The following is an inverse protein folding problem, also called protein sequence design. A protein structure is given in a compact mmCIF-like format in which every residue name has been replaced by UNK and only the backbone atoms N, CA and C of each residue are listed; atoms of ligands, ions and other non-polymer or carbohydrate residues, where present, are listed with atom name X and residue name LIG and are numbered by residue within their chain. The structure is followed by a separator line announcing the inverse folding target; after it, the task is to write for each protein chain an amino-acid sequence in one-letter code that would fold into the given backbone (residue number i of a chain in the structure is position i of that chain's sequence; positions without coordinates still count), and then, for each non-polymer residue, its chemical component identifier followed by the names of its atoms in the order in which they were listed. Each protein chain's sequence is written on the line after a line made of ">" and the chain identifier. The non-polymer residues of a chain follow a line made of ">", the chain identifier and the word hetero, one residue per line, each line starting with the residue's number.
data_IF_048759753130
#
_entry.id   IF_048759753130
#
_cell.length_a   1.000
_cell.length_b   1.000
_cell.length_c   1.000
_cell.angle_alpha   90.00
_cell.angle_beta   90.00
_cell.angle_gamma   90.00
#
_symmetry.space_group_name_H-M   'P 1'
#
loop_
_entity.id
_entity.type
_entity.pdbx_description
1 polymer ?
#
# COMPACT_ATOMS: atom_id res chain seq x y z
N UNK A 1 -39.53 -69.23 -75.29
CA UNK A 1 -37.99 -69.49 -74.79
C UNK A 1 -36.71 -69.18 -74.92
N UNK A 2 -36.79 -67.75 -76.28
CA UNK A 2 -36.09 -66.85 -76.44
C UNK A 2 -35.67 -65.74 -75.18
N UNK A 3 -36.65 -65.58 -74.41
CA UNK A 3 -36.61 -64.51 -73.51
C UNK A 3 -35.74 -64.02 -72.20
N UNK A 4 -35.78 -65.88 -71.77
CA UNK A 4 -34.86 -65.90 -70.42
C UNK A 4 -33.21 -65.89 -70.91
N UNK A 5 -32.80 -66.44 -72.40
CA UNK A 5 -31.43 -66.19 -73.00
C UNK A 5 -31.04 -65.10 -72.78
N UNK A 6 -31.98 -64.05 -73.48
CA UNK A 6 -31.76 -62.61 -73.52
C UNK A 6 -31.37 -61.79 -72.12
N UNK A 7 -32.01 -61.71 -71.41
CA UNK A 7 -31.64 -62.10 -69.53
C UNK A 7 -30.60 -62.25 -69.02
N UNK A 8 -29.60 -63.19 -69.70
CA UNK A 8 -29.05 -64.36 -69.59
C UNK A 8 -27.38 -63.46 -69.93
N UNK A 9 -27.62 -63.09 -71.04
CA UNK A 9 -26.49 -61.79 -71.68
C UNK A 9 -26.03 -60.32 -70.88
N UNK A 10 -27.41 -59.86 -70.54
CA UNK A 10 -27.48 -58.65 -69.50
C UNK A 10 -26.65 -58.60 -68.47
N UNK A 11 -26.76 -59.77 -67.82
CA UNK A 11 -26.12 -60.24 -66.49
C UNK A 11 -24.50 -60.68 -66.71
N UNK A 12 -23.77 -60.62 -67.94
CA UNK A 12 -22.24 -60.74 -68.50
C UNK A 12 -21.89 -59.46 -68.23
N UNK A 13 -20.56 -58.88 -67.05
CA UNK A 13 -19.41 -57.57 -67.70
C UNK A 13 -20.30 -56.71 -66.97
N UNK A 14 -20.20 -57.05 -65.49
CA UNK A 14 -20.08 -56.16 -64.54
C UNK A 14 -18.25 -56.82 -63.61
N UNK A 15 -17.77 -56.58 -64.77
CA UNK A 15 -16.10 -56.93 -63.98
C UNK A 15 -15.80 -55.67 -63.24
N UNK A 16 -15.71 -56.35 -61.89
CA UNK A 16 -15.31 -56.17 -60.63
C UNK A 16 -13.75 -55.73 -60.69
N UNK A 17 -13.86 -54.01 -61.31
CA UNK A 17 -12.15 -53.64 -60.88
C UNK A 17 -12.17 -53.06 -59.34
N UNK A 18 -12.12 -54.19 -58.43
CA UNK A 18 -11.88 -53.62 -57.43
C UNK A 18 -10.66 -53.30 -56.82
N UNK A 19 -9.65 -53.98 -57.28
CA UNK A 19 -8.22 -53.53 -57.45
C UNK A 19 -7.90 -52.31 -57.11
N UNK A 20 -8.51 -51.41 -58.48
CA UNK A 20 -8.42 -49.79 -58.14
C UNK A 20 -8.60 -49.20 -57.74
N UNK A 21 -9.88 -49.22 -56.60
CA UNK A 21 -11.51 -49.10 -55.54
C UNK A 21 -10.15 -48.93 -54.40
N UNK A 22 -9.41 -49.39 -54.12
CA UNK A 22 -8.80 -49.99 -52.61
C UNK A 22 -7.46 -48.50 -52.44
N UNK A 23 -6.81 -49.10 -53.79
CA UNK A 23 -6.18 -47.71 -53.85
C UNK A 23 -6.58 -46.66 -53.97
N UNK A 24 -7.48 -46.31 -54.47
CA UNK A 24 -8.11 -44.79 -54.71
C UNK A 24 -8.64 -44.32 -53.40
N UNK A 25 -9.07 -45.64 -52.85
CA UNK A 25 -9.70 -45.14 -51.42
C UNK A 25 -8.88 -44.62 -50.06
N UNK A 26 -7.66 -45.51 -50.31
CA UNK A 26 -6.42 -45.61 -49.08
C UNK A 26 -5.63 -44.01 -49.64
N UNK A 27 -5.85 -43.40 -50.68
CA UNK A 27 -5.31 -42.16 -51.58
C UNK A 27 -6.29 -41.13 -50.50
N UNK A 28 -7.47 -41.44 -50.67
CA UNK A 28 -8.23 -40.59 -49.99
C UNK A 28 -8.11 -40.29 -48.57
N UNK A 29 -8.07 -41.23 -47.82
CA UNK A 29 -7.97 -41.58 -46.19
C UNK A 29 -6.55 -40.75 -46.07
N UNK A 30 -5.21 -41.10 -46.47
CA UNK A 30 -4.32 -40.68 -46.22
C UNK A 30 -4.32 -38.78 -46.61
N UNK A 31 -5.20 -38.76 -47.41
CA UNK A 31 -5.55 -36.76 -48.11
C UNK A 31 -5.93 -36.20 -46.89
N UNK A 32 -7.75 -37.10 -46.58
CA UNK A 32 -8.25 -36.63 -45.29
C UNK A 32 -7.48 -36.34 -44.16
N UNK A 33 -6.06 -37.19 -43.90
CA UNK A 33 -5.66 -37.48 -42.16
C UNK A 33 -4.85 -36.44 -42.51
N UNK A 34 -4.13 -36.37 -43.69
CA UNK A 34 -3.05 -34.61 -44.17
C UNK A 34 -3.97 -33.92 -43.72
N UNK A 35 -5.10 -33.62 -44.32
CA UNK A 35 -5.70 -32.42 -43.99
C UNK A 35 -6.31 -32.19 -42.37
N UNK A 36 -6.63 -32.83 -41.94
CA UNK A 36 -7.04 -33.34 -40.62
C UNK A 36 -5.86 -32.95 -39.95
N UNK A 37 -4.90 -33.49 -39.86
CA UNK A 37 -3.73 -33.41 -39.16
C UNK A 37 -2.75 -32.43 -39.22
N UNK A 38 -2.86 -31.08 -40.20
CA UNK A 38 -2.73 -30.10 -40.36
C UNK A 38 -3.89 -28.80 -39.75
N UNK A 39 -5.24 -29.20 -39.75
CA UNK A 39 -5.71 -28.67 -39.20
C UNK A 39 -5.82 -28.93 -37.66
N UNK A 40 -5.31 -29.60 -37.33
CA UNK A 40 -5.65 -29.77 -35.94
C UNK A 40 -4.25 -29.20 -35.00
N UNK A 41 -3.05 -28.98 -35.80
CA UNK A 41 -1.62 -28.79 -35.36
C UNK A 41 -1.88 -27.02 -35.31
N UNK A 42 -2.82 -26.81 -36.65
CA UNK A 42 -2.89 -25.55 -36.36
C UNK A 42 -3.75 -24.57 -34.96
N UNK A 43 -4.87 -25.39 -34.95
CA UNK A 43 -5.91 -25.27 -33.82
C UNK A 43 -4.51 -25.03 -32.03
N UNK A 44 -3.87 -26.25 -32.02
CA UNK A 44 -2.78 -26.56 -31.08
C UNK A 44 -2.05 -25.53 -30.82
N UNK A 45 -1.60 -24.78 -31.87
CA UNK A 45 -0.30 -24.16 -31.96
C UNK A 45 -0.76 -22.84 -31.32
N UNK A 46 -2.38 -22.04 -32.10
CA UNK A 46 -3.66 -21.13 -31.88
C UNK A 46 -3.53 -21.16 -30.17
N UNK A 47 -4.15 -22.02 -29.53
CA UNK A 47 -4.51 -22.06 -28.46
C UNK A 47 -3.48 -21.87 -27.07
N UNK A 48 -2.32 -22.73 -27.71
CA UNK A 48 -1.00 -22.00 -26.86
C UNK A 48 -0.70 -20.59 -27.09
N UNK A 49 -0.63 -20.14 -28.08
CA UNK A 49 -0.29 -18.73 -28.38
C UNK A 49 -1.44 -17.78 -27.47
N UNK A 50 -2.95 -18.42 -27.91
CA UNK A 50 -3.72 -17.42 -26.64
C UNK A 50 -3.30 -17.77 -25.61
N UNK A 51 -3.14 -18.95 -24.82
CA UNK A 51 -3.37 -18.93 -23.50
C UNK A 51 -2.07 -18.18 -22.84
N UNK A 52 -0.78 -18.23 -23.63
CA UNK A 52 0.26 -17.43 -23.20
C UNK A 52 0.53 -15.82 -23.32
N UNK A 53 -0.47 -15.63 -24.25
CA UNK A 53 -1.18 -13.87 -24.58
C UNK A 53 -1.75 -13.81 -22.81
N UNK A 54 -2.83 -14.39 -22.68
CA UNK A 54 -3.17 -14.44 -21.60
C UNK A 54 -2.62 -14.67 -20.26
N UNK A 55 -1.67 -15.50 -20.24
CA UNK A 55 -0.88 -15.36 -18.75
C UNK A 55 -0.08 -14.42 -18.84
N UNK A 56 0.25 -13.84 -19.56
CA UNK A 56 1.56 -12.77 -19.85
C UNK A 56 0.68 -11.42 -19.84
N UNK A 57 -0.59 -11.49 -20.03
CA UNK A 57 -1.71 -10.09 -19.70
C UNK A 57 -2.28 -10.27 -18.35
N UNK A 58 -2.19 -11.37 -17.36
CA UNK A 58 -2.61 -11.04 -16.21
C UNK A 58 -1.17 -11.30 -15.68
N UNK A 59 -0.22 -11.84 -15.80
CA UNK A 59 1.17 -11.32 -14.98
C UNK A 59 1.36 -9.63 -15.42
N UNK A 60 0.99 -9.05 -16.67
CA UNK A 60 1.48 -7.47 -16.25
C UNK A 60 0.27 -6.76 -15.73
N UNK A 61 -1.03 -7.41 -15.41
CA UNK A 61 -1.76 -6.75 -14.85
C UNK A 61 -1.66 -6.86 -13.41
N UNK A 62 -0.76 -7.92 -12.73
CA UNK A 62 -0.50 -7.98 -11.40
C UNK A 62 0.83 -6.50 -10.82
N UNK A 63 1.79 -7.24 -12.16
CA UNK A 63 2.39 -6.18 -12.09
C UNK A 63 2.37 -4.65 -11.85
N UNK A 64 1.38 -4.33 -12.64
CA UNK A 64 0.80 -3.30 -12.77
C UNK A 64 -0.30 -2.42 -11.09
N UNK A 65 -0.27 -3.44 -10.74
CA UNK A 65 -1.12 -3.57 -9.33
C UNK A 65 0.04 -3.69 -8.05
N UNK A 66 1.26 -3.84 -7.83
CA UNK A 66 2.25 -3.95 -6.99
C UNK A 66 2.65 -2.78 -7.56
N UNK A 67 2.98 -1.87 -8.60
CA UNK A 67 3.33 -0.70 -9.16
C UNK A 67 2.38 -0.05 -7.86
N UNK A 68 1.05 0.02 -8.41
CA UNK A 68 0.41 1.01 -7.20
C UNK A 68 0.15 0.41 -5.78
N UNK A 69 0.74 -0.48 -5.44
CA UNK A 69 1.05 -0.67 -3.96
C UNK A 69 2.10 0.27 -3.28
N UNK A 70 3.27 -0.39 -4.38
CA UNK A 70 4.71 0.35 -4.27
C UNK A 70 4.81 2.21 -4.46
N UNK A 71 3.62 2.65 -4.81
CA UNK A 71 3.12 3.98 -4.92
C UNK A 71 2.55 4.43 -3.76
N UNK A 72 1.37 3.51 -3.44
CA UNK A 72 0.53 4.26 -2.33
C UNK A 72 1.95 4.25 -1.12
N UNK A 73 2.97 3.51 -0.70
CA UNK A 73 3.97 3.53 0.29
C UNK A 73 5.06 4.87 0.32
N UNK A 74 5.26 4.62 -0.99
CA UNK A 74 5.95 6.06 -1.01
C UNK A 74 5.13 7.69 -1.74
N UNK A 75 3.90 7.48 -1.66
CA UNK A 75 3.27 8.85 -1.61
C UNK A 75 3.13 8.99 0.37
N UNK A 76 2.72 7.57 0.67
CA UNK A 76 2.32 7.95 1.91
C UNK A 76 3.35 8.76 2.98
N UNK A 77 4.99 8.18 2.30
CA UNK A 77 6.40 8.85 2.93
C UNK A 77 6.33 10.34 2.53
N UNK A 78 6.13 10.85 1.08
CA UNK A 78 5.82 12.39 0.85
C UNK A 78 4.59 13.22 1.72
N UNK A 79 3.74 12.28 2.05
CA UNK A 79 2.55 13.25 2.42
C UNK A 79 3.47 13.15 3.96
N UNK A 80 3.93 12.36 4.19
CA UNK A 80 4.40 12.90 5.58
C UNK A 80 5.68 13.84 5.96
N UNK A 81 6.64 13.40 4.67
CA UNK A 81 7.79 14.63 4.77
C UNK A 81 7.04 16.11 4.60
N UNK A 82 6.01 16.22 3.68
CA UNK A 82 5.32 17.63 3.34
C UNK A 82 4.69 18.37 4.65
N UNK A 83 4.02 17.05 5.27
CA UNK A 83 3.22 17.59 6.96
C UNK A 83 4.44 17.80 7.77
N UNK A 84 5.82 17.20 7.46
CA UNK A 84 6.72 17.88 8.78
C UNK A 84 7.33 19.07 8.33
N UNK A 85 7.73 19.46 6.87
CA UNK A 85 8.44 20.48 6.27
C UNK A 85 7.45 22.11 6.35
N UNK A 86 5.98 21.55 6.77
CA UNK A 86 4.96 22.45 6.89
C UNK A 86 4.72 22.73 8.24
N UNK A 87 4.81 21.98 9.11
CA UNK A 87 5.18 22.02 10.13
C UNK A 87 6.19 23.29 10.92
N UNK A 88 7.63 22.53 10.49
CA UNK A 88 8.57 23.61 10.69
C UNK A 88 8.35 25.15 10.42
N UNK A 89 7.60 25.57 9.18
CA UNK A 89 7.85 26.84 8.87
C UNK A 89 6.79 27.59 8.95
N UNK A 90 5.63 27.47 9.11
CA UNK A 90 4.16 27.86 9.33
C UNK A 90 3.46 28.03 10.85
N UNK A 91 2.75 29.25 10.67
CA UNK A 91 1.54 29.30 11.56
C UNK A 91 0.64 28.57 10.87
N UNK A 92 -0.59 28.50 11.78
CA UNK A 92 -2.12 27.71 11.16
C UNK A 92 -2.42 28.35 10.03
N UNK A 93 -2.66 29.46 9.62
CA UNK A 93 -2.80 29.94 7.86
C UNK A 93 -2.00 30.09 6.74
N UNK A 94 -0.67 29.46 7.03
CA UNK A 94 0.23 29.04 5.94
C UNK A 94 0.85 27.62 5.74
N UNK A 95 0.16 27.17 6.69
CA UNK A 95 0.66 25.76 6.82
C UNK A 95 -0.05 24.66 5.64
N UNK A 96 -1.24 25.67 4.61
CA UNK A 96 -1.60 24.41 3.60
C UNK A 96 -0.32 25.14 2.31
N UNK A 97 -0.68 26.37 2.02
CA UNK A 97 0.58 26.66 1.11
C UNK A 97 1.35 26.05 1.49
N UNK A 98 2.01 25.84 2.39
CA UNK A 98 3.36 25.22 2.76
C UNK A 98 3.28 23.80 2.48
N UNK A 99 2.53 22.83 2.81
CA UNK A 99 2.13 21.32 2.85
C UNK A 99 1.93 20.90 1.06
N UNK A 100 1.15 21.96 0.25
CA UNK A 100 0.94 21.93 -0.97
C UNK A 100 2.25 21.88 -1.69
N UNK A 101 2.99 23.01 -1.82
CA UNK A 101 4.22 23.02 -1.99
C UNK A 101 5.30 22.05 -2.23
N UNK A 102 5.36 22.07 -0.53
CA UNK A 102 6.18 20.81 -0.70
C UNK A 102 6.06 19.67 -0.79
N UNK A 103 4.73 19.02 -0.94
CA UNK A 103 4.09 17.93 -1.49
C UNK A 103 4.71 17.99 -3.06
N UNK A 104 4.04 18.83 -3.69
CA UNK A 104 4.77 18.88 -5.53
C UNK A 104 6.09 19.09 -5.84
N UNK A 105 6.76 19.54 -4.84
CA UNK A 105 8.33 19.43 -4.93
C UNK A 105 8.67 18.04 -4.77
N UNK A 106 8.52 17.41 -3.49
CA UNK A 106 8.57 15.94 -3.13
C UNK A 106 8.00 14.92 -4.41
N UNK A 107 6.89 15.14 -5.20
CA UNK A 107 6.55 14.27 -6.49
C UNK A 107 7.19 14.90 -7.60
N UNK A 108 7.05 15.85 -7.92
CA UNK A 108 8.24 15.69 -8.73
C UNK A 108 9.55 15.48 -8.83
N UNK A 109 10.19 15.27 -7.46
CA UNK A 109 11.49 15.24 -7.27
C UNK A 109 11.63 13.36 -7.55
N UNK A 110 10.79 12.98 -6.39
CA UNK A 110 10.59 11.32 -6.42
C UNK A 110 9.81 10.59 -7.63
N UNK A 111 8.75 11.00 -8.31
CA UNK A 111 7.95 10.70 -9.42
C UNK A 111 9.21 10.84 -10.79
N UNK A 112 10.38 11.32 -10.79
CA UNK A 112 11.55 11.49 -11.57
C UNK A 112 12.23 9.95 -11.66
N UNK A 113 12.28 9.95 -10.48
CA UNK A 113 13.09 8.80 -10.10
C UNK A 113 12.15 7.11 -9.81
N UNK A 114 10.80 7.25 -9.99
CA UNK A 114 10.37 5.93 -10.03
C UNK A 114 10.76 4.98 -11.36
N UNK A 115 11.92 4.61 -11.10
CA UNK A 115 12.96 4.01 -12.05
C UNK A 115 11.85 2.39 -12.49
N UNK A 116 12.14 2.11 -13.85
CA UNK A 116 11.23 0.56 -14.31
C UNK A 116 12.33 -0.15 -13.37
N UNK A 117 11.01 -0.68 -12.68
CA UNK A 117 11.66 -1.86 -11.82
C UNK A 117 11.49 -3.42 -11.76
N UNK A 118 12.49 -4.15 -12.03
CA UNK A 118 12.32 -5.22 -12.85
C UNK A 118 12.28 -6.37 -11.57
N UNK A 119 11.09 -6.59 -11.29
CA UNK A 119 10.95 -8.50 -10.59
C UNK A 119 11.44 -9.67 -10.79
N UNK A 120 11.72 -10.06 -12.58
CA UNK A 120 12.29 -10.98 -12.88
C UNK A 120 12.46 -10.12 -14.46
N UNK A 121 13.65 -10.80 -15.01
CA UNK A 121 14.26 -10.74 -16.62
C UNK A 121 13.64 -9.69 -17.19
N UNK A 122 12.20 -10.10 -18.08
CA UNK A 122 11.28 -9.20 -18.74
C UNK A 122 10.02 -8.77 -18.13
N UNK A 123 10.00 -8.85 -16.60
CA UNK A 123 8.40 -8.33 -15.90
C UNK A 123 8.78 -7.58 -15.28
N UNK A 124 8.46 -6.38 -15.69
CA UNK A 124 8.71 -4.96 -15.21
C UNK A 124 7.56 -4.05 -14.73
N UNK A 125 7.36 -3.19 -14.18
CA UNK A 125 6.68 -1.85 -13.96
C UNK A 125 7.40 -0.52 -13.37
N UNK A 126 6.46 0.24 -14.31
CA UNK A 126 6.50 1.43 -14.57
C UNK A 126 5.59 2.28 -13.90
N UNK A 127 6.08 3.10 -12.92
CA UNK A 127 4.74 4.49 -12.08
C UNK A 127 4.79 5.59 -12.99
N UNK A 128 4.09 6.37 -14.50
CA UNK A 128 4.48 7.50 -14.34
C UNK A 128 2.80 8.61 -13.92
N UNK A 129 4.04 9.33 -12.51
CA UNK A 129 2.45 11.00 -12.10
C UNK A 129 2.78 11.66 -13.51
N UNK A 130 1.07 11.77 -13.29
CA UNK A 130 0.05 12.76 -14.38
C UNK A 130 0.23 14.29 -13.93
N UNK A 131 -0.48 14.15 -12.33
CA UNK A 131 -0.93 15.91 -12.22
C UNK A 131 -1.56 15.29 -10.69
N UNK A 132 -1.79 17.05 -9.51
CA UNK A 132 -2.08 17.07 -8.42
C UNK A 132 -3.36 17.74 -8.62
N UNK A 133 -4.79 17.47 -8.92
CA UNK A 133 -6.20 17.82 -8.68
C UNK A 133 -6.30 18.89 -7.22
N UNK A 134 -6.38 19.54 -7.53
CA UNK A 134 -6.28 21.03 -6.02
C UNK A 134 -7.51 21.67 -6.43
N UNK A 135 -8.82 21.35 -7.10
CA UNK A 135 -9.95 21.70 -7.30
C UNK A 135 -10.85 21.98 -5.93
N UNK A 136 -10.79 21.07 -5.10
CA UNK A 136 -11.03 20.96 -3.35
C UNK A 136 -9.80 21.69 -2.59
N UNK A 137 -10.32 22.27 -1.84
CA UNK A 137 -9.41 23.05 -1.01
C UNK A 137 -9.01 22.70 0.57
N UNK A 138 -9.92 21.02 0.57
CA UNK A 138 -9.83 20.30 1.46
C UNK A 138 -9.46 18.90 1.19
N UNK A 139 -8.82 18.79 0.09
CA UNK A 139 -8.91 17.55 -0.94
C UNK A 139 -7.68 17.37 -1.89
N UNK A 140 -6.72 17.33 -2.05
CA UNK A 140 -5.91 16.46 -3.44
C UNK A 140 -6.35 15.61 -3.87
N UNK A 141 -5.89 15.39 -5.14
CA UNK A 141 -5.67 14.00 -6.01
C UNK A 141 -5.02 13.82 -6.79
N UNK A 142 -3.51 12.62 -6.85
CA UNK A 142 -2.65 12.59 -7.06
C UNK A 142 -3.17 11.40 -8.45
N UNK A 143 -2.77 12.28 -9.12
CA UNK A 143 -3.45 11.07 -10.54
C UNK A 143 -2.07 10.47 -11.46
N UNK A 144 -2.07 8.78 -11.14
CA UNK A 144 -0.76 8.37 -11.76
C UNK A 144 -1.29 7.33 -12.91
N UNK A 145 -0.66 6.68 -13.49
CA UNK A 145 -0.86 5.29 -14.50
C UNK A 145 0.30 4.54 -13.96
N UNK A 146 0.32 2.99 -13.91
CA UNK A 146 0.49 2.67 -13.97
C UNK A 146 0.60 1.23 -15.24
N UNK A 147 2.33 1.24 -15.51
CA UNK A 147 2.41 0.02 -16.38
C UNK A 147 2.94 -1.07 -16.08
N UNK A 148 2.55 -2.54 -16.26
CA UNK A 148 3.16 -3.65 -16.09
C UNK A 148 3.08 -4.22 -17.19
N UNK A 149 4.33 -4.64 -17.43
CA UNK A 149 5.47 -5.66 -18.82
C UNK A 149 5.62 -6.86 -18.37
N UNK A 150 5.06 -8.18 -19.32
CA UNK A 150 5.24 -9.20 -18.68
C UNK A 150 5.29 -9.90 -20.76
N UNK A 151 6.54 -10.38 -21.07
CA UNK A 151 6.71 -10.72 -22.48
C UNK A 151 6.72 -9.73 -23.29
N UNK A 152 5.50 -9.60 -23.90
CA UNK A 152 5.25 -9.01 -25.12
C UNK A 152 3.91 -8.46 -25.02
N UNK A 153 3.56 -8.29 -23.85
CA UNK A 153 2.20 -7.62 -23.12
C UNK A 153 2.74 -6.58 -21.98
N UNK A 154 1.65 -5.64 -22.27
CA UNK A 154 1.65 -4.16 -21.74
C UNK A 154 0.51 -3.98 -20.63
N UNK A 155 -0.18 -4.15 -19.86
CA UNK A 155 -1.15 -3.46 -19.33
C UNK A 155 -1.16 -2.11 -18.73
N UNK A 156 -1.82 -1.09 -18.65
CA UNK A 156 -1.55 0.22 -17.97
C UNK A 156 -3.22 0.02 -17.62
N UNK A 157 -2.78 0.59 -16.35
CA UNK A 157 -3.95 1.01 -15.04
C UNK A 157 -3.98 2.13 -15.03
N UNK A 158 -4.65 3.05 -14.42
CA UNK A 158 -5.00 4.23 -14.30
C UNK A 158 -5.45 4.40 -12.53
N UNK A 159 -4.56 4.92 -12.03
CA UNK A 159 -4.43 5.25 -10.19
C UNK A 159 -4.79 6.29 -10.12
N UNK A 160 -5.49 6.82 -9.18
CA UNK A 160 -5.66 8.17 -7.91
C UNK A 160 -5.93 7.69 -6.84
N UNK A 161 -5.01 8.77 -5.88
CA UNK A 161 -4.67 8.94 -4.40
C UNK A 161 -4.96 9.98 -4.31
N UNK A 162 -6.31 10.10 -2.91
CA UNK A 162 -6.88 10.81 -2.50
C UNK A 162 -6.58 11.05 -1.23
N UNK A 163 -5.69 12.94 -0.60
CA UNK A 163 -4.58 13.35 0.26
C UNK A 163 -6.04 14.35 0.97
N UNK A 164 -6.44 14.17 1.99
CA UNK A 164 -7.55 15.03 2.51
C UNK A 164 -6.92 16.47 3.75
N UNK A 165 -7.52 16.66 4.05
CA UNK A 165 -6.90 17.36 5.45
C UNK A 165 -7.72 16.39 6.50
N UNK A 166 -6.78 16.24 7.38
CA UNK A 166 -7.39 15.36 8.34
C UNK A 166 -7.84 16.13 9.53
N UNK A 167 -9.20 16.08 9.66
CA UNK A 167 -10.28 16.62 10.90
C UNK A 167 -10.03 16.13 11.91
N UNK A 168 -9.47 16.33 12.62
CA UNK A 168 -8.60 15.30 14.01
C UNK A 168 -7.54 14.33 14.39
N UNK A 169 -7.57 14.25 14.99
CA UNK A 169 -6.42 13.19 15.71
C UNK A 169 -7.08 11.66 14.71
N UNK A 170 -5.43 11.52 14.01
CA UNK A 170 -5.38 10.35 13.29
C UNK A 170 -5.76 8.82 13.57
N UNK A 171 -5.78 8.63 15.06
CA UNK A 171 -5.66 7.28 15.54
C UNK A 171 -6.87 7.00 16.35
N UNK A 172 -7.66 7.99 16.42
CA UNK A 172 -9.10 7.65 17.06
C UNK A 172 -9.61 6.88 16.55
N UNK A 173 -10.34 5.28 17.45
CA UNK A 173 -11.26 4.77 16.80
C UNK A 173 -10.30 3.28 16.78
N UNK A 174 -8.75 3.33 16.31
CA UNK A 174 -8.07 2.55 16.02
C UNK A 174 -7.97 1.52 17.05
N UNK A 175 -6.94 0.20 17.36
CA UNK A 175 -6.64 -0.57 17.96
C UNK A 175 -5.65 -0.08 18.70
N UNK A 176 -5.32 0.22 20.00
CA UNK A 176 -4.11 0.35 20.86
C UNK A 176 -2.70 -0.87 20.03
N UNK A 177 -1.92 -0.04 19.48
CA UNK A 177 -0.34 -0.60 18.90
C UNK A 177 0.23 -1.76 19.78
N UNK A 178 0.55 -2.75 19.24
CA UNK A 178 1.18 -3.92 19.50
C UNK A 178 2.39 -3.96 19.91
N UNK A 179 2.85 -4.41 20.67
CA UNK A 179 4.38 -3.85 20.96
C UNK A 179 5.41 -4.12 20.40
N UNK A 180 5.54 -5.07 19.17
CA UNK A 180 6.18 -4.81 18.33
C UNK A 180 6.39 -4.59 17.25
N UNK A 181 5.57 -3.12 16.86
CA UNK A 181 5.29 -1.74 16.43
C UNK A 181 6.50 -1.32 16.63
N UNK A 182 7.21 -1.44 17.93
CA UNK A 182 8.10 -0.19 18.34
C UNK A 182 9.63 -0.71 18.54
N UNK A 183 10.34 -0.03 18.35
CA UNK A 183 11.96 -0.29 17.83
C UNK A 183 12.52 -0.77 18.96
N UNK A 184 12.34 0.10 20.04
CA UNK A 184 11.95 -0.17 21.99
C UNK A 184 11.22 -0.41 22.84
N UNK A 185 11.53 -1.45 23.29
CA UNK A 185 10.62 -1.85 24.50
C UNK A 185 11.49 -1.37 26.09
N UNK A 186 11.13 -0.58 26.42
CA UNK A 186 11.68 -0.38 27.48
C UNK A 186 10.63 -1.36 28.83
N UNK A 187 11.31 -2.63 29.41
CA UNK A 187 10.73 -3.28 30.05
C UNK A 187 11.31 -2.38 32.20
N UNK A 188 12.38 -2.18 32.35
CA UNK A 188 13.00 -1.13 33.52
C UNK A 188 12.10 -0.52 33.93
N UNK A 189 12.15 -0.09 35.35
CA UNK A 189 11.05 0.82 36.29
C UNK A 189 12.24 2.06 35.74
N UNK A 190 11.56 3.55 35.32
CA UNK A 190 11.88 4.45 35.14
C UNK A 190 11.65 5.18 36.43
N UNK A 191 12.54 5.40 37.00
CA UNK A 191 12.52 6.05 38.41
C UNK A 191 14.07 6.91 38.23
N UNK A 192 13.21 8.23 38.06
CA UNK A 192 14.24 9.10 37.81
C UNK A 192 14.18 10.09 38.81
N UNK A 193 13.63 10.10 40.19
CA UNK A 193 14.42 10.26 41.21
C UNK A 193 15.43 9.62 42.09
N UNK A 194 15.31 8.70 41.98
CA UNK A 194 16.91 7.67 42.61
C UNK A 194 18.05 7.70 42.00
N UNK A 195 17.66 7.54 40.56
CA UNK A 195 18.92 6.38 39.91
C UNK A 195 19.55 7.72 38.60
N UNK A 196 19.08 8.23 37.84
CA UNK A 196 19.31 9.10 37.01
C UNK A 196 18.80 10.36 36.55
N UNK A 197 19.48 11.18 35.93
CA UNK A 197 18.75 12.26 36.22
C UNK A 197 18.66 13.06 34.87
N UNK A 198 18.61 11.67 33.28
CA UNK A 198 17.52 11.49 32.43
C UNK A 198 17.69 10.89 31.99
N UNK A 199 16.33 10.81 30.82
CA UNK A 199 16.60 9.41 30.16
C UNK A 199 15.87 9.33 28.82
N UNK A 200 17.05 8.81 27.49
CA UNK A 200 16.70 9.45 26.32
C UNK A 200 16.83 8.25 25.56
N UNK A 201 15.69 8.25 24.56
CA UNK A 201 15.22 7.28 23.82
C UNK A 201 15.38 7.55 21.99
N UNK A 202 16.10 6.97 21.48
CA UNK A 202 16.29 7.95 20.45
C UNK A 202 15.60 7.16 19.11
N UNK A 203 14.30 6.58 19.46
CA UNK A 203 13.21 6.19 18.32
C UNK A 203 11.95 6.15 19.34
N UNK A 204 11.01 5.37 18.44
CA UNK A 204 9.64 5.27 19.44
C UNK A 204 9.87 3.81 20.25
N UNK A 205 9.24 4.12 21.60
CA UNK A 205 9.43 3.47 22.59
C UNK A 205 8.26 3.40 23.27
N UNK A 206 8.20 1.80 23.56
CA UNK A 206 7.26 1.07 24.24
C UNK A 206 7.28 0.88 25.62
N UNK A 207 7.03 1.42 26.78
CA UNK A 207 7.25 1.34 27.97
C UNK A 207 5.99 0.44 28.88
N UNK A 208 6.49 -0.31 29.64
CA UNK A 208 5.96 -1.85 30.21
C UNK A 208 5.32 -1.17 31.72
N UNK A 209 6.33 -0.77 32.25
CA UNK A 209 6.56 -0.45 33.46
C UNK A 209 6.11 1.30 33.56
N UNK A 210 5.84 1.26 35.07
CA UNK A 210 5.89 2.84 35.84
C UNK A 210 6.71 3.71 35.65
N UNK A 211 6.51 4.71 35.77
CA UNK A 211 7.71 5.74 34.73
C UNK A 211 7.14 7.07 36.28
N UNK A 212 8.46 7.34 37.14
CA UNK A 212 8.11 8.31 37.77
C UNK A 212 9.40 9.08 37.75
N UNK A 213 8.88 10.48 37.80
CA UNK A 213 9.66 11.71 37.43
C UNK A 213 9.65 12.90 38.51
N UNK A 214 10.49 13.25 39.07
CA UNK A 214 10.73 14.31 40.14
C UNK A 214 11.85 15.34 40.20
N UNK A 215 11.39 16.04 40.36
CA UNK A 215 12.77 17.47 40.20
C UNK A 215 13.37 18.01 38.99
N UNK A 216 14.33 18.18 38.67
CA UNK A 216 14.70 18.45 37.51
C UNK A 216 15.30 17.64 36.81
N UNK A 217 14.23 17.31 36.55
CA UNK A 217 14.59 16.03 35.39
C UNK A 217 14.13 15.51 34.31
N UNK A 218 14.54 15.11 33.32
CA UNK A 218 14.65 14.86 31.99
C UNK A 218 13.83 13.21 31.10
N UNK A 219 12.80 13.62 30.74
CA UNK A 219 12.57 12.37 29.83
C UNK A 219 12.30 12.59 28.23
N UNK A 220 12.98 12.14 27.63
CA UNK A 220 13.12 12.49 26.16
C UNK A 220 12.87 11.05 25.42
N UNK A 221 11.72 10.98 23.97
CA UNK A 221 11.45 10.20 23.53
C UNK A 221 11.61 10.90 22.10
N UNK A 222 12.78 10.40 21.26
CA UNK A 222 13.17 10.50 19.83
C UNK A 222 11.76 10.33 18.65
N UNK A 223 10.88 10.31 18.90
CA UNK A 223 9.19 9.13 18.02
C UNK A 223 8.18 8.86 18.80
N UNK A 224 7.33 8.11 19.05
CA UNK A 224 6.61 7.60 19.66
C UNK A 224 6.12 7.09 20.75
N UNK A 225 5.67 7.56 22.01
CA UNK A 225 5.69 6.78 22.93
C UNK A 225 4.31 6.03 23.72
N UNK A 226 4.52 5.12 23.53
CA UNK A 226 3.08 4.21 24.32
C UNK A 226 3.50 3.98 25.77
N UNK A 227 2.26 4.15 26.97
CA UNK A 227 2.55 4.07 28.18
C UNK A 227 1.20 2.87 28.67
N UNK A 228 2.03 1.73 28.73
CA UNK A 228 0.76 0.59 29.67
C UNK A 228 0.54 0.93 30.90
N UNK A 229 1.59 1.26 31.61
CA UNK A 229 1.66 2.00 33.54
C UNK A 229 1.59 3.08 33.41
N UNK A 230 0.94 3.64 34.61
CA UNK A 230 1.16 5.11 34.83
C UNK A 230 2.11 5.92 34.92
N UNK A 231 1.65 7.13 34.76
CA UNK A 231 3.39 7.69 34.53
C UNK A 231 2.66 9.07 35.08
N UNK A 232 3.59 9.38 36.44
CA UNK A 232 3.63 10.65 37.28
C UNK A 232 4.55 11.08 37.34
N UNK A 233 4.49 12.22 37.06
CA UNK A 233 5.28 13.17 36.98
C UNK A 233 5.22 14.93 38.31
N UNK A 234 6.31 14.84 38.98
CA UNK A 234 5.87 16.05 39.74
C UNK A 234 7.32 16.86 39.85
N UNK A 235 7.40 18.15 40.37
CA UNK A 235 8.27 18.91 40.53
C UNK A 235 8.59 19.50 39.29
N UNK A 236 9.85 19.92 38.87
CA UNK A 236 10.53 21.17 37.58
C UNK A 236 10.86 20.13 36.55
N UNK A 237 9.94 19.15 36.48
CA UNK A 237 10.33 17.55 35.84
C UNK A 237 9.91 17.84 34.08
N UNK A 238 10.74 17.40 32.94
CA UNK A 238 10.57 17.70 31.71
C UNK A 238 10.72 16.48 31.19
N UNK A 239 9.02 16.32 30.21
CA UNK A 239 8.55 15.12 29.17
C UNK A 239 8.56 15.61 27.75
N UNK A 240 9.86 15.30 27.31
CA UNK A 240 9.39 15.82 25.38
C UNK A 240 9.33 14.21 24.99
N UNK A 241 7.91 14.23 24.23
CA UNK A 241 7.82 13.52 22.85
C UNK A 241 7.62 13.74 21.69
N UNK A 242 8.55 13.80 20.86
CA UNK A 242 8.70 13.90 19.01
C UNK A 242 7.69 13.35 18.65
N UNK A 243 6.84 12.34 18.45
CA UNK A 243 6.26 11.76 18.20
C UNK A 243 4.85 11.64 18.98
N UNK A 244 3.76 10.48 18.48
CA UNK A 244 2.30 10.64 19.24
C UNK A 244 2.52 10.24 20.77
N UNK A 245 1.76 10.12 21.83
CA UNK A 245 2.10 9.57 22.77
C UNK A 245 0.48 8.87 23.15
N UNK A 246 1.03 7.20 23.80
CA UNK A 246 -0.28 6.50 24.34
C UNK A 246 -0.64 6.04 24.97
N UNK A 247 -1.55 6.68 25.95
CA UNK A 247 -1.65 6.39 27.38
C UNK A 247 -2.54 5.30 27.75
N UNK A 248 -2.55 4.14 28.47
CA UNK A 248 -3.70 2.67 28.81
C UNK A 248 -4.20 3.69 30.05
N UNK A 249 -3.72 4.62 30.85
CA UNK A 249 -4.20 5.17 31.77
C UNK A 249 -3.51 6.43 31.89
N UNK A 250 -4.43 7.61 32.51
CA UNK A 250 -4.43 8.69 32.57
C UNK A 250 -3.34 9.05 33.20
N UNK A 251 -2.44 10.29 33.08
CA UNK A 251 -1.26 10.98 33.65
C UNK A 251 -1.16 11.50 34.87
N UNK A 252 -0.88 11.35 36.00
CA UNK A 252 -1.33 11.85 36.85
C UNK A 252 -0.17 13.00 37.26
N UNK A 253 -0.82 14.25 37.17
CA UNK A 253 -0.42 15.41 37.23
C UNK A 253 -0.87 16.26 38.66
N UNK A 254 -0.20 16.23 39.44
CA UNK A 254 -0.09 16.97 41.23
C UNK A 254 -0.09 18.67 40.76
N UNK A 255 -0.48 19.41 41.28
CA UNK A 255 -0.74 20.72 41.44
C UNK A 255 0.38 21.26 41.57
N UNK A 256 1.03 21.96 40.64
CA UNK A 256 2.63 22.71 40.89
C UNK A 256 2.55 23.42 39.45
N UNK A 257 3.59 24.52 39.65
CA UNK A 257 3.77 25.26 38.29
C UNK A 257 4.80 25.13 37.62
N UNK A 258 5.61 24.28 38.06
CA UNK A 258 7.00 24.74 37.19
C UNK A 258 7.16 23.04 36.47
N UNK A 259 6.95 22.21 36.01
CA UNK A 259 6.98 21.61 34.95
C UNK A 259 6.81 21.68 33.60
N UNK A 260 7.62 20.83 32.05
CA UNK A 260 7.34 21.21 31.18
C UNK A 260 6.93 19.91 30.20
N UNK A 261 5.81 19.76 30.06
CA UNK A 261 5.31 19.07 29.11
C UNK A 261 5.20 18.87 27.55
N UNK A 262 6.07 18.45 27.09
CA UNK A 262 6.54 18.71 25.85
C UNK A 262 5.93 17.70 24.71
N UNK A 263 4.76 17.56 23.88
CA UNK A 263 4.30 16.43 22.76
C UNK A 263 3.94 17.18 21.99
N UNK A 264 4.76 16.57 20.69
CA UNK A 264 4.37 17.40 19.75
C UNK A 264 3.97 16.63 18.79
N UNK A 265 3.51 15.21 18.94
CA UNK A 265 2.25 14.37 18.37
C UNK A 265 1.18 14.62 18.91
N UNK A 266 0.29 13.51 18.64
CA UNK A 266 -1.55 13.59 18.88
C UNK A 266 -1.07 12.72 20.27
N UNK A 267 -1.96 12.77 21.35
CA UNK A 267 -2.18 12.36 22.47
C UNK A 267 -3.14 11.58 22.58
N UNK A 268 -2.98 10.26 23.05
CA UNK A 268 -4.47 9.31 23.33
C UNK A 268 -4.65 8.06 24.40
N UNK A 269 -5.63 8.46 24.50
CA UNK A 269 -5.75 7.58 25.90
C UNK A 269 -6.15 6.03 25.62
N UNK A 270 -6.39 5.04 25.98
CA UNK A 270 -7.18 3.71 25.51
C UNK A 270 -8.50 3.18 26.43
N UNK A 271 -9.32 3.38 25.31
CA UNK A 271 -10.94 2.92 26.38
C UNK A 271 -10.68 1.50 27.08
N UNK A 272 -11.84 0.77 27.50
CA UNK A 272 -11.90 -0.27 27.98
C UNK A 272 -12.16 -1.66 26.58
N UNK A 273 -12.53 -1.06 25.50
CA UNK A 273 -12.23 -1.90 24.50
C UNK A 273 -11.27 -2.28 23.51
N UNK A 274 -9.86 -1.48 24.46
CA UNK A 274 -8.33 -1.18 23.25
C UNK A 274 -8.56 -0.23 22.39
N UNK A 275 -9.74 0.38 21.96
CA UNK A 275 -9.30 1.76 21.37
C UNK A 275 -9.03 3.22 21.85
N UNK A 276 -8.21 3.59 20.43
CA UNK A 276 -7.90 4.74 21.11
C UNK A 276 -8.67 5.95 21.03
N UNK A 277 -8.95 6.86 22.33
CA UNK A 277 -9.74 7.97 22.08
C UNK A 277 -9.09 9.08 22.31
N UNK A 278 -9.38 10.58 21.94
CA UNK A 278 -8.80 11.83 22.43
C UNK A 278 -7.99 11.90 23.53
N UNK A 279 -7.04 12.38 24.45
CA UNK A 279 -6.58 13.11 25.42
C UNK A 279 -5.67 13.91 25.47
N UNK A 280 -6.48 14.98 25.91
CA UNK A 280 -6.19 16.14 26.25
C UNK A 280 -5.49 16.05 27.28
N UNK A 281 -4.21 16.32 27.49
CA UNK A 281 -2.65 16.85 28.28
C UNK A 281 -3.07 18.10 28.59
N UNK A 282 -3.55 19.05 30.12
CA UNK A 282 -3.34 19.27 30.73
C UNK A 282 -1.77 20.21 30.41
N UNK A 283 -1.75 21.60 29.89
CA UNK A 283 -0.12 22.48 30.04
C UNK A 283 0.94 21.54 28.85
N UNK A 284 0.61 20.65 27.90
CA UNK A 284 1.35 20.07 26.73
C UNK A 284 1.73 21.62 25.78
N UNK A 285 2.76 22.10 26.49
CA UNK A 285 3.41 23.14 25.98
C UNK A 285 3.82 23.14 24.06
N UNK A 286 3.75 22.37 23.60
CA UNK A 286 4.07 21.92 22.81
C UNK A 286 2.78 21.23 21.22
N UNK A 287 2.02 20.82 22.20
CA UNK A 287 0.70 20.77 21.27
C UNK A 287 0.49 21.11 20.00
N UNK A 288 0.62 20.03 19.20
CA UNK A 288 -0.08 21.01 18.17
C UNK A 288 -1.41 21.16 18.30
N UNK A 289 -1.52 22.73 17.52
CA UNK A 289 -3.36 23.24 17.60
C UNK A 289 -3.59 22.36 16.50
N UNK A 290 -4.97 21.46 17.06
CA UNK A 290 -5.63 20.94 16.19
C UNK A 290 -5.82 21.10 14.49
N UNK A 291 -5.50 19.56 13.60
CA UNK A 291 -6.25 19.66 12.23
C UNK A 291 -6.10 20.61 11.06
N UNK A 292 -4.84 20.52 10.93
CA UNK A 292 -4.13 20.99 9.46
C UNK A 292 -3.53 20.01 9.27
N UNK A 293 -3.01 18.96 9.21
CA UNK A 293 -2.30 18.24 8.97
C UNK A 293 -3.38 17.12 7.44
N UNK A 294 -2.29 17.03 6.51
CA UNK A 294 -2.91 16.20 4.98
C UNK A 294 -2.73 14.96 5.44
N UNK A 295 -3.35 13.84 4.91
CA UNK A 295 -3.46 12.30 5.31
C UNK A 295 -4.01 11.66 4.08
N UNK A 296 -3.37 10.38 3.89
CA UNK A 296 -4.57 9.69 2.65
C UNK A 296 -5.14 8.49 3.87
N UNK A 297 -6.24 8.02 3.39
CA UNK A 297 -7.13 7.53 4.40
C UNK A 297 -7.05 6.24 3.73
N UNK A 298 -6.82 5.19 4.58
CA UNK A 298 -6.40 3.93 4.32
C UNK A 298 -7.23 3.26 3.86
N UNK A 299 -8.81 3.44 3.86
CA UNK A 299 -10.05 3.13 3.91
C UNK A 299 -10.59 3.09 2.08
N UNK A 300 -10.26 4.41 1.77
CA UNK A 300 -11.29 5.16 0.61
C UNK A 300 -10.34 5.61 -0.14
N UNK A 301 -8.41 5.60 -0.02
CA UNK A 301 -7.56 6.58 -0.60
C UNK A 301 -7.11 6.37 -1.79
N UNK A 302 -7.71 4.85 -2.79
CA UNK A 302 -6.97 4.81 -3.56
C UNK A 302 -8.15 4.02 -4.17
N UNK A 303 -8.54 4.65 -5.55
CA UNK A 303 -9.01 4.16 -6.80
C UNK A 303 -8.27 3.59 -8.27
N UNK A 304 -8.72 2.78 -8.57
CA UNK A 304 -8.21 1.52 -9.71
C UNK A 304 -9.06 1.75 -10.64
N UNK A 305 -8.43 2.08 -11.99
CA UNK A 305 -9.13 1.93 -13.16
C UNK A 305 -9.32 0.92 -13.76
N UNK A 306 -9.68 0.24 -14.65
CA UNK A 306 -8.79 -1.47 -15.31
C UNK A 306 -9.51 -1.34 -16.79
#
# INVERSE_FOLDING_TARGET
>A
MKLIQLLKDIRGESMKNEKGYTLLIVLITITIILIFGMSLSGMVLSSRYQFNKTDNRNKATDLAEMGITYYKAVTNRIVAAANTTASLNSTSTTYDSNFKSALKAYTEMKTGYIKLMTVESDKTYKINFMNIDESNPNKLVVNFNSFGNAGKETVNLTGSITIQKLSGKLRIGQTKPVQSSYSIVETNLIDLWAQNKSATYNSSTYFTNYIHIQGNRTLLVNGDAYFVSEVSYQGAADIIIKGDAIFEKAMIIPNGKAYKLCITGDTYLVDSQGKLIDYVIPQNRCAKTASNSWGIDNNSGIKVQY
#
